data_IF_583916165246
#
_entry.id   IF_583916165246
#
_cell.length_a   1.000
_cell.length_b   1.000
_cell.length_c   1.000
_cell.angle_alpha   90.00
_cell.angle_beta   90.00
_cell.angle_gamma   90.00
#
_symmetry.space_group_name_H-M   'P 1'
#
loop_
_entity.id
_entity.type
_entity.pdbx_description
1 polymer ?
#
# COMPACT_ATOMS: atom_id res chain seq x y z
N UNK A 1 -4.11 -5.04 -13.46
CA UNK A 1 -4.05 -4.08 -14.86
C UNK A 1 -2.42 -3.52 -14.42
N UNK A 2 -1.97 -2.87 -13.59
CA UNK A 2 -0.84 -2.69 -13.01
C UNK A 2 0.50 -3.07 -13.53
N UNK A 3 0.52 -4.25 -13.18
CA UNK A 3 1.65 -5.07 -13.87
C UNK A 3 1.90 -4.74 -15.12
N UNK A 4 0.57 -5.16 -16.06
CA UNK A 4 0.59 -5.38 -17.67
C UNK A 4 1.12 -3.98 -17.84
N UNK A 5 0.43 -2.40 -17.84
CA UNK A 5 0.76 -1.14 -18.12
C UNK A 5 2.69 -0.94 -17.49
N UNK A 6 3.13 -1.38 -16.42
CA UNK A 6 4.33 -1.55 -16.47
C UNK A 6 5.45 -2.22 -16.82
N UNK A 7 4.75 -3.59 -17.31
CA UNK A 7 6.04 -4.11 -17.91
C UNK A 7 5.76 -4.90 -19.39
N UNK A 8 4.75 -4.39 -20.07
CA UNK A 8 3.91 -4.40 -21.45
C UNK A 8 5.21 -3.29 -22.10
N UNK A 9 5.36 -4.20 -23.12
CA UNK A 9 6.42 -3.47 -24.87
C UNK A 9 5.75 -2.51 -25.23
N UNK A 10 6.18 -1.43 -25.06
CA UNK A 10 5.80 -0.08 -25.61
C UNK A 10 6.29 -0.34 -27.59
N UNK A 11 4.62 0.33 -28.17
CA UNK A 11 5.41 -0.29 -29.37
C UNK A 11 6.83 0.74 -30.18
N UNK A 12 7.65 0.39 -30.73
CA UNK A 12 8.75 0.73 -31.40
C UNK A 12 10.21 0.75 -29.85
N UNK A 13 9.71 0.13 -29.02
CA UNK A 13 10.80 0.27 -28.00
C UNK A 13 11.16 -1.50 -27.28
N UNK A 14 12.29 -1.22 -26.95
CA UNK A 14 12.94 -2.49 -26.21
C UNK A 14 11.63 -3.08 -25.56
N UNK A 15 11.97 -4.44 -24.96
CA UNK A 15 11.56 -5.46 -23.67
C UNK A 15 11.82 -4.87 -22.65
N UNK A 16 10.39 -4.67 -21.62
CA UNK A 16 10.52 -4.63 -20.31
C UNK A 16 9.99 -3.60 -19.83
N UNK A 17 9.03 -2.80 -20.62
CA UNK A 17 8.00 -1.44 -20.46
C UNK A 17 8.85 -0.35 -19.73
N UNK A 18 8.55 0.06 -18.30
CA UNK A 18 9.29 1.19 -17.89
C UNK A 18 10.55 1.26 -17.36
N UNK A 19 11.36 -0.68 -17.55
CA UNK A 19 12.69 -0.65 -16.81
C UNK A 19 12.32 -0.98 -15.85
N UNK A 20 11.38 -0.98 -15.34
CA UNK A 20 11.28 -1.34 -13.31
C UNK A 20 12.09 -2.63 -12.97
N UNK A 21 12.53 -2.74 -11.81
CA UNK A 21 13.48 -3.47 -11.29
C UNK A 21 12.36 -4.64 -10.93
N UNK A 22 12.55 -6.11 -11.03
CA UNK A 22 11.84 -7.45 -10.31
C UNK A 22 11.13 -6.81 -8.86
N UNK A 23 11.97 -6.51 -8.04
CA UNK A 23 11.24 -6.35 -6.49
C UNK A 23 10.31 -5.17 -7.11
N UNK A 24 10.38 -4.04 -7.81
CA UNK A 24 9.50 -3.03 -8.12
C UNK A 24 8.00 -3.28 -8.88
N UNK A 25 8.44 -4.51 -9.57
CA UNK A 25 7.30 -5.02 -10.46
C UNK A 25 6.45 -6.20 -9.92
N UNK A 26 7.14 -6.60 -8.45
CA UNK A 26 6.73 -8.03 -7.64
C UNK A 26 6.31 -7.13 -6.49
N UNK A 27 6.26 -6.27 -5.81
CA UNK A 27 5.22 -5.33 -5.02
C UNK A 27 4.24 -4.79 -5.00
N UNK A 28 4.15 -4.45 -6.30
CA UNK A 28 2.76 -3.74 -7.00
C UNK A 28 1.66 -5.04 -7.09
N UNK A 29 1.68 -6.17 -6.79
CA UNK A 29 1.02 -7.14 -7.34
C UNK A 29 0.23 -8.31 -6.26
N UNK A 30 -0.81 -7.25 -5.72
CA UNK A 30 -1.60 -7.63 -4.44
C UNK A 30 -1.92 -8.45 -4.18
N UNK A 31 -2.56 -9.39 -5.55
CA UNK A 31 -3.29 -11.14 -5.70
C UNK A 31 -2.30 -11.60 -6.75
N UNK A 32 -1.08 -12.30 -6.56
CA UNK A 32 -0.28 -12.91 -7.13
C UNK A 32 -0.47 -14.16 -7.72
N UNK A 33 -1.45 -14.17 -8.70
CA UNK A 33 -2.11 -15.27 -9.29
C UNK A 33 -2.15 -14.90 -11.21
N UNK A 34 -2.63 -15.59 -11.62
CA UNK A 34 -3.12 -15.42 -13.38
C UNK A 34 -4.47 -15.48 -13.23
N UNK A 35 -4.89 -14.37 -14.22
CA UNK A 35 -6.56 -14.42 -14.53
C UNK A 35 -7.35 -15.41 -14.56
N UNK A 36 -6.49 -16.68 -14.82
CA UNK A 36 -7.35 -17.56 -15.04
C UNK A 36 -7.85 -18.02 -13.71
N UNK A 37 -7.09 -17.94 -12.52
CA UNK A 37 -7.49 -17.98 -10.78
C UNK A 37 -8.88 -16.85 -10.88
N UNK A 38 -9.08 -15.81 -11.15
CA UNK A 38 -9.75 -14.41 -10.84
C UNK A 38 -10.96 -14.58 -9.75
N UNK A 39 -11.44 -15.70 -10.57
CA UNK A 39 -13.38 -16.38 -9.74
C UNK A 39 -13.93 -15.09 -10.17
N UNK A 40 -15.11 -14.91 -9.62
CA UNK A 40 -16.59 -13.84 -9.24
C UNK A 40 -16.39 -12.87 -9.03
N UNK A 41 -14.74 -12.59 -7.80
CA UNK A 41 -14.63 -11.43 -7.71
C UNK A 41 -13.49 -10.74 -8.83
N UNK A 42 -13.37 -11.08 -10.27
CA UNK A 42 -12.37 -10.37 -10.91
C UNK A 42 -10.99 -9.72 -10.53
N UNK A 43 -10.56 -10.07 -9.37
CA UNK A 43 -9.04 -9.80 -8.82
C UNK A 43 -7.79 -10.77 -9.35
N UNK A 44 -6.89 -10.55 -9.81
CA UNK A 44 -5.98 -11.63 -9.96
C UNK A 44 -4.41 -10.32 -10.70
N UNK A 45 -3.11 -10.44 -10.49
CA UNK A 45 -2.14 -9.57 -10.40
C UNK A 45 -1.50 -9.49 -11.88
N UNK A 46 -1.59 -10.54 -12.72
CA UNK A 46 -0.97 -10.39 -14.30
C UNK A 46 -2.15 -11.37 -15.23
N UNK A 47 -2.14 -11.24 -16.14
CA UNK A 47 -3.15 -11.77 -17.05
C UNK A 47 -2.20 -13.26 -17.86
N UNK A 48 -2.66 -14.25 -18.14
CA UNK A 48 -2.20 -15.14 -18.92
C UNK A 48 -1.41 -14.56 -20.02
N UNK A 49 -1.02 -13.58 -20.62
CA UNK A 49 -0.23 -13.18 -21.55
C UNK A 49 1.13 -12.69 -21.19
N UNK A 50 1.19 -11.78 -19.54
CA UNK A 50 2.33 -12.23 -18.62
C UNK A 50 2.74 -12.62 -18.05
N UNK A 51 2.37 -14.32 -17.74
CA UNK A 51 2.29 -15.71 -17.35
C UNK A 51 4.27 -15.69 -17.46
N UNK A 52 4.60 -15.47 -18.31
CA UNK A 52 6.23 -16.02 -18.63
C UNK A 52 6.77 -14.94 -17.88
N UNK A 53 6.73 -13.78 -18.40
CA UNK A 53 7.35 -12.77 -17.27
C UNK A 53 7.27 -12.67 -16.02
N UNK A 54 5.80 -13.14 -15.18
CA UNK A 54 5.59 -13.09 -13.80
C UNK A 54 6.68 -14.29 -13.13
N UNK A 55 6.19 -15.04 -14.17
CA UNK A 55 6.99 -16.57 -13.70
C UNK A 55 8.43 -16.36 -13.38
N UNK A 56 9.43 -15.78 -14.50
CA UNK A 56 10.76 -14.91 -14.53
C UNK A 56 11.00 -14.27 -13.29
N UNK A 57 10.51 -13.42 -12.90
CA UNK A 57 10.20 -12.38 -11.69
C UNK A 57 10.33 -13.23 -10.85
N UNK A 58 9.43 -13.83 -10.31
CA UNK A 58 9.18 -14.92 -9.57
C UNK A 58 10.44 -15.91 -9.30
N UNK A 59 10.95 -16.43 -10.17
CA UNK A 59 11.89 -17.35 -10.19
C UNK A 59 13.20 -16.96 -9.52
N UNK A 60 13.57 -15.31 -10.33
CA UNK A 60 14.89 -14.75 -9.59
C UNK A 60 14.75 -14.00 -8.48
N UNK A 61 13.28 -14.06 -8.16
CA UNK A 61 13.44 -13.36 -6.87
C UNK A 61 12.88 -14.49 -5.28
N UNK A 62 12.89 -15.88 -5.99
CA UNK A 62 12.66 -17.00 -4.90
C UNK A 62 11.53 -17.02 -4.33
N UNK A 63 10.13 -15.99 -5.01
CA UNK A 63 9.20 -15.94 -4.71
C UNK A 63 8.31 -17.56 -4.72
N UNK A 64 7.93 -17.88 -3.50
CA UNK A 64 7.23 -19.29 -3.49
C UNK A 64 6.26 -19.54 -3.99
N UNK A 65 6.10 -20.54 -5.24
CA UNK A 65 4.71 -21.17 -5.80
C UNK A 65 4.18 -22.16 -5.06
N UNK A 66 2.90 -21.14 -5.17
CA UNK A 66 1.81 -22.12 -4.22
C UNK A 66 0.39 -23.23 -5.35
N UNK A 67 0.51 -22.67 -7.01
CA UNK A 67 0.50 -23.60 -7.57
C UNK A 67 1.25 -25.41 -7.94
N UNK A 68 0.88 -26.13 -8.43
CA UNK A 68 0.99 -27.43 -8.98
C UNK A 68 1.53 -27.30 -10.46
N UNK A 69 2.58 -28.06 -10.94
CA UNK A 69 3.06 -27.77 -12.36
C UNK A 69 1.83 -28.02 -12.83
N UNK A 70 1.68 -27.49 -13.93
CA UNK A 70 0.56 -27.31 -15.13
C UNK A 70 -0.76 -26.98 -14.90
N UNK A 71 -0.96 -26.51 -13.31
CA UNK A 71 -1.99 -25.91 -13.07
C UNK A 71 -1.94 -24.35 -13.61
N UNK A 72 -2.93 -23.35 -13.93
CA UNK A 72 -2.51 -21.49 -13.72
C UNK A 72 -1.45 -21.26 -12.55
N UNK A 73 -1.07 -20.57 -12.87
CA UNK A 73 0.16 -20.06 -12.45
C UNK A 73 -0.50 -18.84 -10.66
N UNK A 74 0.08 -19.61 -9.48
CA UNK A 74 -0.16 -18.98 -8.34
C UNK A 74 0.90 -18.96 -7.48
N UNK A 75 1.31 -17.90 -6.68
CA UNK A 75 2.66 -17.29 -5.86
C UNK A 75 2.06 -17.02 -4.47
N UNK A 76 2.92 -17.04 -3.54
CA UNK A 76 2.91 -16.01 -2.34
C UNK A 76 3.17 -14.60 -2.84
N UNK A 77 2.43 -13.63 -1.79
CA UNK A 77 3.01 -12.16 -1.80
C UNK A 77 4.42 -11.98 -1.78
N UNK A 78 4.80 -11.28 -3.02
CA UNK A 78 5.93 -10.61 -2.44
C UNK A 78 6.23 -9.86 -0.99
N UNK A 79 7.04 -9.92 -0.40
CA UNK A 79 7.28 -9.24 0.87
C UNK A 79 6.93 -7.62 0.85
N UNK A 80 7.21 -6.94 0.15
CA UNK A 80 6.82 -5.36 -0.09
C UNK A 80 5.49 -5.02 -0.41
N UNK A 81 4.92 -6.16 -0.82
CA UNK A 81 3.71 -5.55 -1.28
C UNK A 81 2.61 -5.52 0.65
N UNK A 82 2.95 -5.95 1.49
CA UNK A 82 2.37 -5.84 2.53
C UNK A 82 2.91 -4.24 2.93
N UNK A 83 4.02 -3.93 2.54
CA UNK A 83 4.57 -2.71 2.47
C UNK A 83 3.64 -1.31 1.91
N UNK A 84 3.23 -1.70 0.34
CA UNK A 84 2.82 -1.11 -0.44
C UNK A 84 1.21 -1.03 -0.39
N UNK A 85 0.72 -1.80 0.47
CA UNK A 85 -1.07 -2.15 0.58
C UNK A 85 -1.02 -0.95 1.79
N UNK A 86 -0.35 -1.33 2.68
CA UNK A 86 0.19 -0.04 4.34
C UNK A 86 0.00 1.24 3.79
N UNK A 87 0.95 1.48 2.71
CA UNK A 87 1.24 2.83 2.47
C UNK A 87 -0.55 3.45 1.70
N UNK A 88 -0.79 2.82 1.18
CA UNK A 88 -2.11 2.86 0.30
C UNK A 88 -3.53 3.14 0.99
N UNK A 89 -3.55 2.49 1.52
CA UNK A 89 -4.65 1.98 2.59
C UNK A 89 -4.49 3.78 3.85
N UNK A 90 -3.06 4.23 4.34
CA UNK A 90 -2.99 4.77 5.28
C UNK A 90 -3.47 6.40 4.17
N UNK A 91 -2.73 6.54 2.97
CA UNK A 91 -3.20 7.36 2.42
C UNK A 91 -4.09 7.61 1.81
N UNK A 92 -5.19 6.91 1.42
CA UNK A 92 -6.50 7.18 0.92
C UNK A 92 -7.30 7.50 2.10
N UNK A 93 -7.24 6.71 3.21
CA UNK A 93 -8.29 6.61 4.41
C UNK A 93 -8.10 8.21 5.20
N UNK A 94 -6.94 8.70 5.05
CA UNK A 94 -6.34 9.80 6.01
C UNK A 94 -7.01 10.76 5.33
N UNK A 95 -6.23 11.06 3.23
CA UNK A 95 -6.07 12.14 2.94
C UNK A 95 -7.85 11.87 2.54
N UNK A 96 -8.81 10.97 2.57
CA UNK A 96 -9.83 11.48 2.39
C UNK A 96 -10.62 12.25 4.02
N UNK A 97 -10.28 11.98 4.90
CA UNK A 97 -10.72 12.92 6.05
C UNK A 97 -10.57 14.61 5.97
N UNK A 98 -9.25 14.76 5.26
CA UNK A 98 -9.13 16.09 5.01
C UNK A 98 -9.44 16.52 3.65
N UNK A 99 -9.66 16.21 3.24
CA UNK A 99 -10.45 16.43 1.01
C UNK A 99 -11.56 16.59 2.08
N UNK A 100 -12.72 15.71 2.93
CA UNK A 100 -13.76 15.76 3.31
C UNK A 100 -14.10 17.23 4.41
N UNK A 101 -13.14 17.61 4.83
CA UNK A 101 -12.75 18.98 5.92
C UNK A 101 -12.34 20.44 4.38
N UNK A 102 -11.56 19.60 3.49
CA UNK A 102 -11.26 21.05 2.53
C UNK A 102 -12.56 21.02 2.12
N UNK A 103 -13.67 20.28 1.59
CA UNK A 103 -14.99 19.76 1.10
C UNK A 103 -16.18 20.70 1.80
N UNK A 104 -15.53 21.51 2.87
CA UNK A 104 -16.94 21.67 3.39
C UNK A 104 -17.87 20.36 4.19
N UNK A 105 -17.49 19.33 3.86
CA UNK A 105 -18.76 18.13 4.38
C UNK A 105 -17.90 17.90 5.98
N UNK A 106 -16.85 18.16 6.39
CA UNK A 106 -16.12 17.57 7.89
C UNK A 106 -16.45 19.10 8.72
N UNK A 107 -16.63 19.76 9.51
CA UNK A 107 -15.88 21.13 10.36
C UNK A 107 -14.79 20.66 10.64
N UNK A 108 -14.26 21.71 11.10
CA UNK A 108 -12.66 21.46 11.62
C UNK A 108 -12.87 20.91 12.77
N UNK A 109 -13.89 20.86 13.74
CA UNK A 109 -13.84 19.90 15.05
C UNK A 109 -14.31 18.44 14.50
N UNK A 110 -15.07 18.34 14.07
CA UNK A 110 -15.40 16.58 13.45
C UNK A 110 -14.08 16.06 13.08
N UNK A 111 -13.41 16.74 11.73
CA UNK A 111 -12.14 16.87 11.24
C UNK A 111 -10.99 16.35 12.41
N UNK A 112 -10.93 17.24 13.65
CA UNK A 112 -10.06 17.55 14.20
C UNK A 112 -10.02 15.88 15.11
N UNK A 113 -11.79 15.83 15.66
CA UNK A 113 -11.85 14.49 16.23
C UNK A 113 -11.28 13.04 15.94
N UNK A 114 -11.79 13.30 14.68
CA UNK A 114 -11.53 12.25 13.61
C UNK A 114 -10.03 11.56 13.71
N UNK A 115 -9.18 13.09 13.29
CA UNK A 115 -7.72 12.29 13.00
C UNK A 115 -7.03 12.25 14.90
N UNK A 116 -7.55 13.16 15.98
CA UNK A 116 -7.12 12.91 16.91
C UNK A 116 -7.53 11.46 17.83
N UNK A 117 -8.63 11.15 17.08
CA UNK A 117 -9.07 10.18 17.46
C UNK A 117 -8.16 8.54 18.08
N UNK A 118 -7.03 8.57 16.89
CA UNK A 118 -6.01 8.11 16.52
C UNK A 118 -4.72 8.00 17.91
N UNK A 119 -5.05 8.61 18.62
CA UNK A 119 -3.60 9.04 20.18
C UNK A 119 -5.05 8.95 21.29
N UNK A 120 -3.71 8.77 22.24
CA UNK A 120 -4.00 8.75 23.90
C UNK A 120 -3.98 10.47 24.50
N UNK A 121 -5.05 10.75 25.27
CA UNK A 121 -5.08 11.65 25.79
C UNK A 121 -4.08 12.81 25.74
N UNK A 122 -2.88 12.45 26.88
CA UNK A 122 -1.51 12.85 26.74
C UNK A 122 -0.87 13.38 25.16
N UNK A 123 -0.80 12.91 24.24
CA UNK A 123 -0.51 12.58 22.71
C UNK A 123 -1.21 13.97 22.03
N UNK A 124 -2.63 13.59 22.17
CA UNK A 124 -3.60 14.84 21.88
C UNK A 124 -3.47 16.45 22.26
N UNK A 125 -3.00 16.45 23.99
CA UNK A 125 -2.50 17.55 24.49
C UNK A 125 -1.33 18.41 23.95
N UNK A 126 -0.58 16.77 23.49
CA UNK A 126 0.99 17.76 23.13
C UNK A 126 0.71 18.02 21.74
N UNK A 127 -0.26 17.35 20.82
CA UNK A 127 -0.37 17.61 19.86
C UNK A 127 -0.68 19.26 19.72
N UNK A 128 -1.60 19.60 20.08
CA UNK A 128 -2.30 20.50 20.24
C UNK A 128 -1.87 22.05 20.95
N UNK A 129 -0.80 21.18 22.16
CA UNK A 129 0.38 22.30 22.43
C UNK A 129 1.32 22.80 21.29
N UNK A 130 2.05 22.11 20.47
CA UNK A 130 2.56 22.55 19.28
C UNK A 130 1.94 22.89 18.42
N UNK A 131 0.70 22.91 18.17
CA UNK A 131 -0.22 23.18 16.77
C UNK A 131 0.35 24.97 17.84
N UNK A 132 -0.05 25.36 19.33
CA UNK A 132 -0.43 26.72 19.45
C UNK A 132 1.06 27.51 19.32
N UNK A 133 2.01 26.66 20.12
CA UNK A 133 3.48 27.47 20.50
C UNK A 133 4.21 27.42 19.40
N UNK A 134 3.89 26.88 17.42
CA UNK A 134 4.28 26.93 16.28
C UNK A 134 3.24 28.18 15.78
N UNK A 135 2.27 28.48 16.92
CA UNK A 135 1.27 29.73 15.99
C UNK A 135 0.65 29.47 14.99
N UNK A 136 0.11 28.15 14.72
CA UNK A 136 -0.79 27.49 13.19
C UNK A 136 -1.73 28.07 13.56
N UNK A 137 -2.73 29.17 13.05
CA UNK A 137 -3.86 29.84 13.16
C UNK A 137 -4.82 29.38 12.47
N UNK A 138 -4.81 28.91 11.23
CA UNK A 138 -5.13 28.41 10.04
C UNK A 138 -5.80 27.29 10.10
N UNK A 139 -7.20 27.24 9.93
CA UNK A 139 -7.96 25.24 10.69
C UNK A 139 -7.51 24.68 8.95
N UNK A 140 -6.95 24.65 8.08
CA UNK A 140 -6.42 23.92 6.70
C UNK A 140 -4.97 23.33 7.31
N UNK A 141 -4.48 24.37 7.84
CA UNK A 141 -2.93 23.69 7.90
C UNK A 141 -3.00 23.26 9.54
N UNK A 142 -3.93 23.45 10.40
CA UNK A 142 -4.10 22.35 11.44
C UNK A 142 -4.33 21.00 11.35
N UNK A 143 -5.25 20.91 10.35
CA UNK A 143 -5.91 19.48 9.56
C UNK A 143 -4.62 18.71 9.04
N UNK A 144 -3.37 19.67 8.56
CA UNK A 144 -2.28 19.46 7.27
C UNK A 144 -1.68 18.64 8.84
N UNK A 145 -1.30 19.35 10.09
CA UNK A 145 -0.21 19.13 11.11
C UNK A 145 -0.98 17.95 11.89
N UNK A 146 -2.37 17.76 11.99
CA UNK A 146 -2.69 16.30 12.71
C UNK A 146 -2.95 15.30 11.25
N UNK A 147 -2.96 15.25 10.33
CA UNK A 147 -2.59 14.70 9.66
C UNK A 147 -1.18 13.75 9.58
N UNK A 148 -0.28 14.70 9.39
CA UNK A 148 0.95 14.45 9.50
C UNK A 148 1.19 13.02 10.66
N UNK A 149 1.07 14.37 11.84
CA UNK A 149 1.16 13.17 13.16
C UNK A 149 0.70 11.74 13.23
N UNK A 150 -1.07 11.52 12.34
CA UNK A 150 -1.30 10.08 12.12
C UNK A 150 -0.53 9.73 11.40
N UNK A 151 -0.47 9.54 10.41
CA UNK A 151 0.68 9.09 8.98
C UNK A 151 1.84 8.41 9.96
N UNK A 152 2.38 9.25 10.51
CA UNK A 152 3.76 8.77 10.96
C UNK A 152 3.59 7.85 12.29
N UNK A 153 2.52 8.10 12.81
CA UNK A 153 1.83 6.75 13.55
C UNK A 153 1.68 5.35 13.41
N UNK A 154 1.28 5.23 12.14
CA UNK A 154 0.58 4.76 11.47
C UNK A 154 1.50 3.72 10.34
N UNK A 155 2.63 4.63 10.51
CA UNK A 155 3.89 4.29 9.46
C UNK A 155 4.41 3.26 10.16
N UNK A 156 4.67 3.66 11.92
CA UNK A 156 5.23 3.11 13.01
C UNK A 156 4.83 1.72 13.31
N UNK A 157 3.23 2.02 13.34
CA UNK A 157 2.72 0.44 13.93
C UNK A 157 2.74 -0.32 12.57
N UNK A 158 2.47 -0.03 11.20
CA UNK A 158 2.49 -1.12 10.01
C UNK A 158 4.12 -1.37 9.82
N UNK A 159 5.15 -0.43 10.55
CA UNK A 159 6.61 -1.20 9.70
C UNK A 159 6.85 -2.52 11.40
N UNK A 160 6.41 -1.71 12.74
CA UNK A 160 6.69 -2.60 13.61
C UNK A 160 5.71 -3.94 13.41
N UNK A 161 4.59 -4.35 12.73
CA UNK A 161 3.96 -5.53 12.55
C UNK A 161 4.22 -6.13 11.17
N UNK A 162 5.21 -5.26 10.42
CA UNK A 162 6.03 -6.33 9.34
C UNK A 162 7.20 -6.89 9.89
N UNK A 163 8.23 -6.26 10.82
CA UNK A 163 9.39 -7.01 11.52
C UNK A 163 8.63 -7.80 12.40
N UNK A 164 7.74 -8.06 13.22
CA UNK A 164 7.48 -8.41 14.07
C UNK A 164 6.97 -9.87 13.49
N UNK A 165 6.52 -9.96 11.93
CA UNK A 165 6.21 -10.97 11.28
C UNK A 165 7.01 -11.10 9.82
N UNK A 166 8.07 -10.74 10.10
CA UNK A 166 9.04 -10.82 9.22
C UNK A 166 9.33 -12.68 8.28
N UNK A 167 9.47 -12.95 9.27
CA UNK A 167 9.69 -14.58 9.09
C UNK A 167 8.25 -15.20 8.58
N UNK A 168 7.56 -15.37 8.49
CA UNK A 168 5.80 -15.31 7.87
C UNK A 168 5.28 -15.04 6.47
N UNK A 169 6.13 -13.43 6.65
CA UNK A 169 6.16 -12.77 5.42
C UNK A 169 6.81 -13.50 4.32
N UNK A 170 8.49 -13.65 4.91
CA UNK A 170 9.64 -14.05 3.69
C UNK A 170 8.92 -15.52 3.63
N UNK A 171 8.29 -16.59 4.38
CA UNK A 171 8.33 -17.97 4.21
C UNK A 171 6.93 -18.35 3.34
N UNK A 172 5.79 -16.82 3.03
CA UNK A 172 4.75 -17.21 2.43
C UNK A 172 3.99 -17.71 3.58
N UNK A 173 3.58 -18.06 4.81
CA UNK A 173 2.83 -18.23 5.61
C UNK A 173 1.77 -16.83 6.26
N UNK A 174 2.58 -15.63 6.09
CA UNK A 174 1.56 -14.36 6.61
C UNK A 174 -0.32 -14.23 5.58
N UNK A 175 -0.94 -14.17 6.35
CA UNK A 175 -2.05 -14.25 5.79
C UNK A 175 -3.06 -12.55 5.85
#
# INVERSE_FOLDING_TARGET
>A
NAFRLLAHRFKGRRDGGFVMTYSTLASIVKYPFESALAGDHGKFGFFCTEKEIYQKIADELGIIRHSQSGAPLAYARHPLVYLVEAADDICYEIMDIEDSHKLKILSFEQTKDLLLGFFDESVKNSIEKRIKDEGITDDNEKVIYMRACVIGKLENVCARAFIDHEKEILDGTFK
#
